data_IF_066774331161
#
_entry.id   IF_066774331161
#
_cell.length_a   1.000
_cell.length_b   1.000
_cell.length_c   1.000
_cell.angle_alpha   90.00
_cell.angle_beta   90.00
_cell.angle_gamma   90.00
#
_symmetry.space_group_name_H-M   'P 1'
#
loop_
_entity.id
_entity.type
_entity.pdbx_description
1 polymer ?
#
# COMPACT_ATOMS: atom_id res chain seq x y z
N UNK A 1 18.79 -16.11 -4.41
CA UNK A 1 19.94 -15.79 -3.65
C UNK A 1 19.99 -16.97 -2.71
N UNK A 2 21.04 -17.28 -1.76
CA UNK A 2 21.30 -18.15 -0.94
C UNK A 2 21.57 -16.91 0.16
N UNK A 3 22.79 -16.28 -0.49
CA UNK A 3 22.95 -14.91 0.61
C UNK A 3 23.62 -14.12 -0.53
N UNK A 4 23.19 -12.57 0.04
CA UNK A 4 23.99 -11.61 -0.55
C UNK A 4 23.51 -10.72 0.23
N UNK A 5 24.33 -9.70 0.45
CA UNK A 5 24.95 -8.51 1.23
C UNK A 5 25.31 -7.28 0.01
N UNK A 6 25.10 -6.55 -0.29
CA UNK A 6 24.97 -5.00 -1.17
C UNK A 6 24.85 -3.85 -0.41
N UNK A 7 26.18 -2.57 -0.33
CA UNK A 7 26.08 -1.75 0.02
C UNK A 7 26.00 -0.54 -0.93
N UNK A 8 24.67 0.24 -1.01
CA UNK A 8 24.43 0.83 -1.98
C UNK A 8 24.98 2.62 -1.59
N UNK A 9 25.15 3.11 -2.48
CA UNK A 9 25.59 4.30 -2.66
C UNK A 9 24.73 5.67 -2.79
N UNK A 10 24.78 6.50 -2.34
CA UNK A 10 24.03 7.78 -2.10
C UNK A 10 23.61 8.15 -3.05
N UNK A 11 22.74 8.43 -4.35
CA UNK A 11 22.33 8.33 -5.50
C UNK A 11 22.01 7.51 -6.17
N UNK A 12 22.42 7.41 -7.84
CA UNK A 12 22.37 6.42 -8.36
C UNK A 12 22.98 4.94 -8.62
N UNK A 13 22.32 4.05 -8.36
CA UNK A 13 23.09 2.48 -8.46
C UNK A 13 22.70 1.70 -9.17
N UNK A 14 23.49 1.27 -10.52
CA UNK A 14 23.24 0.48 -11.44
C UNK A 14 23.54 -0.82 -11.83
N UNK A 15 22.65 -1.55 -11.72
CA UNK A 15 22.95 -3.12 -11.65
C UNK A 15 23.10 -3.81 -13.10
N UNK A 16 24.32 -3.92 -13.41
CA UNK A 16 24.34 -4.72 -15.09
C UNK A 16 24.67 -6.30 -15.03
N UNK A 17 24.37 -6.52 -16.00
CA UNK A 17 24.02 -8.15 -16.40
C UNK A 17 23.40 -8.70 -16.96
N UNK A 18 23.59 -10.06 -17.33
CA UNK A 18 22.58 -10.96 -18.04
C UNK A 18 21.12 -11.43 -17.48
N UNK A 19 20.43 -11.67 -18.13
CA UNK A 19 19.20 -12.07 -17.66
C UNK A 19 19.21 -13.39 -16.70
N UNK A 20 18.54 -12.98 -16.23
CA UNK A 20 18.11 -14.52 -15.03
C UNK A 20 19.07 -14.47 -13.92
N UNK A 21 20.03 -13.11 -13.67
CA UNK A 21 20.98 -13.07 -12.60
C UNK A 21 20.86 -12.29 -11.43
N UNK A 22 19.57 -12.35 -11.33
CA UNK A 22 18.70 -11.74 -10.16
C UNK A 22 18.79 -10.22 -9.76
N UNK A 23 19.01 -9.34 -11.23
CA UNK A 23 19.08 -7.83 -10.55
C UNK A 23 17.74 -7.43 -10.43
N UNK A 24 16.95 -8.00 -11.21
CA UNK A 24 15.06 -7.69 -10.68
C UNK A 24 14.64 -8.08 -9.07
N UNK A 25 15.39 -9.24 -8.56
CA UNK A 25 15.09 -9.90 -7.15
C UNK A 25 15.95 -8.73 -6.21
N UNK A 26 17.07 -8.32 -6.46
CA UNK A 26 17.46 -7.27 -5.51
C UNK A 26 16.38 -5.80 -5.29
N UNK A 27 15.69 -5.42 -6.69
CA UNK A 27 14.98 -4.13 -6.58
C UNK A 27 13.84 -4.89 -5.79
N UNK A 28 13.41 -6.25 -6.00
CA UNK A 28 12.16 -6.66 -5.31
C UNK A 28 12.54 -6.55 -4.02
N UNK A 29 13.49 -7.16 -3.23
CA UNK A 29 14.10 -7.36 -1.68
C UNK A 29 13.97 -5.81 -1.02
N UNK A 30 14.33 -4.69 -1.70
CA UNK A 30 14.17 -2.99 -1.58
C UNK A 30 12.59 -2.60 -1.17
N UNK A 31 11.91 -3.38 -2.51
CA UNK A 31 10.85 -3.02 -2.20
C UNK A 31 9.57 -3.89 -1.16
N UNK A 32 10.18 -5.27 -1.22
CA UNK A 32 9.32 -6.41 -0.48
C UNK A 32 9.79 -5.56 1.05
N UNK A 33 11.26 -4.65 1.75
CA UNK A 33 11.90 -3.93 2.93
C UNK A 33 11.04 -3.04 3.54
N UNK A 34 10.48 -2.36 2.40
CA UNK A 34 9.45 -1.54 2.28
C UNK A 34 8.18 -1.47 2.87
N UNK A 35 7.70 -2.43 1.86
CA UNK A 35 6.00 -2.38 1.59
C UNK A 35 5.89 -3.91 2.21
N UNK A 36 6.63 -4.77 2.98
CA UNK A 36 5.97 -6.22 3.38
C UNK A 36 5.78 -7.23 2.13
N UNK A 37 5.60 -6.70 1.05
CA UNK A 37 5.11 -7.45 0.01
C UNK A 37 6.07 -7.50 -1.66
N UNK A 38 5.85 -8.14 -2.37
CA UNK A 38 6.14 -8.37 -3.58
C UNK A 38 5.60 -7.40 -4.71
N UNK A 39 6.43 -7.07 -5.82
CA UNK A 39 5.10 -6.40 -6.64
C UNK A 39 5.10 -7.06 -7.73
N UNK A 40 5.49 -8.05 -7.55
CA UNK A 40 5.35 -9.76 -8.55
C UNK A 40 4.61 -10.61 -8.29
N UNK A 41 4.56 -11.02 -7.41
CA UNK A 41 3.76 -11.67 -6.75
C UNK A 41 2.82 -11.79 -5.45
N UNK A 42 1.79 -12.48 -5.71
CA UNK A 42 0.87 -12.10 -3.84
C UNK A 42 1.18 -12.82 -3.07
N UNK A 43 1.39 -14.60 -3.43
CA UNK A 43 2.27 -15.58 -2.78
C UNK A 43 3.52 -15.84 -2.21
N UNK A 44 3.98 -15.52 -0.84
CA UNK A 44 5.05 -14.95 0.06
C UNK A 44 6.27 -16.36 -0.13
N UNK A 45 5.24 -17.43 -0.44
CA UNK A 45 6.20 -18.69 -0.81
C UNK A 45 6.93 -18.70 -1.75
N UNK A 46 6.47 -17.81 -3.17
CA UNK A 46 7.45 -17.86 -4.06
C UNK A 46 8.69 -16.52 -3.83
N UNK A 47 8.68 -16.34 -2.63
CA UNK A 47 10.27 -15.78 -2.26
C UNK A 47 10.97 -16.27 -2.23
N UNK A 48 10.68 -17.58 -1.03
CA UNK A 48 11.42 -18.54 -0.50
C UNK A 48 12.22 -19.33 -1.31
N UNK A 49 13.50 -19.25 -1.33
CA UNK A 49 14.48 -20.16 -1.96
C UNK A 49 14.36 -22.20 -1.81
N UNK A 50 14.23 -22.62 -3.37
CA UNK A 50 13.40 -23.66 -3.77
C UNK A 50 13.96 -24.65 -2.28
N UNK A 51 14.93 -24.62 -1.58
CA UNK A 51 15.76 -25.88 -0.42
C UNK A 51 15.44 -25.06 1.05
N UNK A 52 14.91 -24.37 0.93
CA UNK A 52 14.57 -23.84 2.10
C UNK A 52 12.73 -23.47 2.69
N UNK A 53 13.06 -22.88 3.53
CA UNK A 53 11.35 -23.43 4.34
C UNK A 53 11.01 -21.76 4.60
N UNK A 54 12.29 -20.51 5.02
CA UNK A 54 12.31 -19.14 5.11
C UNK A 54 12.95 -18.33 4.26
N UNK A 55 12.77 -17.52 4.60
CA UNK A 55 13.80 -15.95 3.77
C UNK A 55 13.83 -15.03 5.02
N UNK A 56 14.76 -13.77 4.78
CA UNK A 56 15.13 -13.09 5.57
C UNK A 56 15.44 -12.10 4.41
N UNK A 57 14.81 -10.92 4.99
CA UNK A 57 15.41 -9.25 4.11
C UNK A 57 15.40 -8.63 5.57
N UNK A 58 16.67 -7.97 5.01
CA UNK A 58 17.37 -7.01 6.21
C UNK A 58 18.05 -5.57 5.96
N UNK A 59 17.55 -4.51 6.08
CA UNK A 59 18.54 -2.85 5.76
C UNK A 59 19.15 -2.38 6.97
N UNK A 60 19.97 -1.91 6.61
CA UNK A 60 19.93 -0.38 7.58
C UNK A 60 19.69 0.83 6.77
N UNK A 61 19.16 1.61 7.11
CA UNK A 61 18.65 2.88 6.81
C UNK A 61 19.78 3.98 7.27
N UNK A 62 20.11 4.78 6.37
CA UNK A 62 20.92 5.84 7.23
C UNK A 62 20.14 7.45 6.85
N UNK A 63 19.79 7.63 8.08
CA UNK A 63 19.00 8.65 8.13
C UNK A 63 19.58 9.85 9.37
N UNK A 64 18.91 10.93 9.14
CA UNK A 64 19.40 12.64 9.90
C UNK A 64 19.54 11.61 11.40
N UNK A 65 18.60 10.82 11.65
CA UNK A 65 18.47 10.89 12.86
C UNK A 65 19.33 9.84 13.38
N UNK A 66 19.96 9.19 12.97
CA UNK A 66 20.94 8.08 12.91
C UNK A 66 20.62 7.15 12.28
N UNK A 67 21.26 6.08 12.50
CA UNK A 67 20.73 4.31 11.57
C UNK A 67 19.90 3.68 12.07
N UNK A 68 18.70 3.69 11.02
CA UNK A 68 17.57 2.37 11.31
C UNK A 68 17.71 1.10 10.65
N UNK A 69 17.85 -0.05 11.77
CA UNK A 69 17.67 -1.11 10.88
C UNK A 69 16.46 -1.37 10.36
N UNK A 70 15.77 -2.17 9.78
CA UNK A 70 14.59 -3.31 9.56
C UNK A 70 15.08 -4.54 9.33
N UNK A 71 13.98 -4.70 9.36
CA UNK A 71 14.47 -6.50 9.20
C UNK A 71 12.72 -7.28 8.49
N UNK A 72 13.32 -8.06 7.84
CA UNK A 72 11.51 -9.13 7.67
C UNK A 72 11.62 -10.35 7.77
N UNK A 73 10.89 -11.02 8.26
CA UNK A 73 11.23 -12.43 8.20
C UNK A 73 10.42 -13.38 7.70
N UNK A 74 9.89 -14.06 6.76
CA UNK A 74 9.43 -15.05 6.68
C UNK A 74 9.53 -16.76 6.95
N UNK A 75 8.55 -17.10 7.99
CA UNK A 75 8.94 -18.78 8.29
C UNK A 75 7.44 -19.26 8.44
N UNK A 76 7.19 -20.92 8.65
CA UNK A 76 6.12 -21.29 8.27
C UNK A 76 5.21 -20.91 9.39
N UNK A 77 5.76 -20.24 10.49
CA UNK A 77 5.00 -19.71 11.20
C UNK A 77 4.33 -18.01 11.30
N UNK A 78 4.57 -18.11 10.32
CA UNK A 78 4.55 -16.73 9.26
C UNK A 78 5.67 -15.61 9.36
N UNK A 79 4.52 -13.99 8.99
CA UNK A 79 5.53 -12.84 8.79
C UNK A 79 5.74 -11.96 9.86
N UNK A 80 7.22 -11.73 10.18
CA UNK A 80 7.88 -11.05 11.19
C UNK A 80 8.36 -9.86 10.86
N UNK A 81 7.97 -8.65 11.45
CA UNK A 81 8.88 -7.21 11.51
C UNK A 81 9.63 -6.81 12.27
N UNK A 82 10.77 -6.52 11.99
CA UNK A 82 11.10 -5.55 13.39
C UNK A 82 11.48 -3.93 13.08
N UNK A 83 12.02 -3.48 13.71
CA UNK A 83 12.00 -1.53 13.13
C UNK A 83 13.15 -1.62 14.33
N UNK A 84 14.22 -1.11 14.02
CA UNK A 84 15.63 -1.14 15.42
C UNK A 84 15.61 -2.18 16.00
N UNK A 85 16.00 -3.38 15.57
CA UNK A 85 15.86 -4.90 16.74
C UNK A 85 14.05 -5.05 17.01
N UNK A 86 13.14 -4.25 17.27
CA UNK A 86 11.82 -4.02 18.00
C UNK A 86 11.29 -4.69 17.43
N UNK A 87 10.30 -6.04 17.39
CA UNK A 87 9.11 -6.62 17.27
C UNK A 87 8.15 -5.66 16.76
N UNK A 88 7.79 -5.58 15.48
CA UNK A 88 6.17 -4.76 14.96
C UNK A 88 5.18 -5.68 15.23
N UNK A 89 4.18 -5.29 16.02
CA UNK A 89 2.84 -6.22 16.44
C UNK A 89 2.29 -6.13 15.23
N UNK A 90 2.04 -4.77 14.40
CA UNK A 90 0.90 -4.63 13.18
C UNK A 90 1.96 -4.32 11.43
N UNK A 91 1.72 -4.47 11.03
CA UNK A 91 2.26 -3.86 9.73
C UNK A 91 1.93 -2.70 9.73
N UNK A 92 1.19 -1.90 10.10
CA UNK A 92 0.90 -0.48 9.87
C UNK A 92 1.43 0.53 10.98
N UNK A 93 2.52 -0.24 11.95
CA UNK A 93 3.92 0.19 12.70
C UNK A 93 5.00 0.03 11.72
N UNK A 94 5.00 -0.70 10.87
CA UNK A 94 6.45 -1.31 10.03
C UNK A 94 6.62 -0.14 8.69
N UNK A 95 5.18 -0.17 8.17
CA UNK A 95 5.49 0.65 7.17
C UNK A 95 5.69 1.92 7.38
N UNK A 96 6.05 3.00 6.39
CA UNK A 96 6.19 4.04 6.44
C UNK A 96 7.48 4.85 6.76
N UNK A 97 8.06 3.94 7.56
CA UNK A 97 9.70 3.81 8.38
C UNK A 97 10.98 4.21 6.82
N UNK A 98 10.26 3.35 5.78
CA UNK A 98 11.08 3.41 4.35
C UNK A 98 9.74 3.38 3.22
N UNK A 99 9.92 5.27 2.76
CA UNK A 99 9.68 4.79 1.24
C UNK A 99 10.05 4.43 0.52
N UNK A 100 9.30 4.15 -0.67
CA UNK A 100 9.83 3.75 -1.99
C UNK A 100 8.83 3.96 -3.11
N UNK A 101 9.40 4.34 -4.04
CA UNK A 101 8.72 4.09 -5.51
C UNK A 101 9.68 3.48 -6.30
N UNK A 102 8.46 2.45 -6.96
CA UNK A 102 8.87 1.48 -8.05
C UNK A 102 8.35 2.18 -9.17
N UNK A 103 8.96 2.01 -10.39
CA UNK A 103 8.69 2.25 -11.74
C UNK A 103 8.88 0.78 -12.42
N UNK A 104 7.93 -0.14 -12.64
CA UNK A 104 8.64 -1.46 -13.99
C UNK A 104 7.42 -1.46 -14.98
N UNK A 105 7.34 -2.29 -15.97
CA UNK A 105 6.79 -2.45 -17.30
C UNK A 105 5.27 -2.67 -17.01
N UNK A 106 5.04 -3.32 -15.36
CA UNK A 106 3.54 -3.55 -15.43
C UNK A 106 3.00 -2.48 -14.69
N UNK A 107 3.08 -1.25 -14.23
CA UNK A 107 2.59 0.07 -14.29
C UNK A 107 1.64 0.53 -15.40
N UNK A 108 2.06 -0.15 -16.79
CA UNK A 108 1.49 0.70 -17.74
C UNK A 108 -0.03 0.14 -17.42
N UNK A 109 -0.09 -0.81 -16.38
CA UNK A 109 -1.66 -1.35 -16.12
C UNK A 109 -2.70 -0.79 -14.66
N UNK A 110 -1.14 0.16 -14.98
CA UNK A 110 -2.50 1.40 -14.04
C UNK A 110 -3.60 1.88 -15.14
N UNK A 111 -2.92 2.41 -15.91
CA UNK A 111 -3.52 3.11 -17.33
C UNK A 111 -4.89 2.23 -17.78
N UNK A 112 -4.34 0.93 -18.26
CA UNK A 112 -4.94 -0.14 -19.31
C UNK A 112 -5.47 -0.78 -18.44
N UNK A 113 -5.27 -1.08 -17.26
CA UNK A 113 -5.59 -2.28 -16.10
C UNK A 113 -7.48 -1.67 -15.40
N UNK A 114 -8.02 -2.48 -15.00
CA UNK A 114 -9.12 -2.19 -14.25
C UNK A 114 -8.72 -1.34 -12.84
N UNK A 115 -10.31 -0.38 -12.21
CA UNK A 115 -10.06 0.40 -11.99
C UNK A 115 -9.14 0.00 -10.35
N UNK A 116 -9.55 -1.25 -9.84
CA UNK A 116 -8.83 -1.98 -8.60
C UNK A 116 -7.40 -1.63 -8.56
N UNK A 117 -6.69 -2.06 -9.89
CA UNK A 117 -4.98 -1.41 -9.88
C UNK A 117 -5.15 -0.49 -9.29
N UNK A 118 -6.01 0.68 -9.89
CA UNK A 118 -5.61 2.37 -9.61
C UNK A 118 -5.88 2.42 -7.91
N UNK A 119 -6.87 2.03 -7.38
CA UNK A 119 -7.07 1.77 -6.04
C UNK A 119 -6.30 1.27 -5.21
N UNK A 120 -5.69 0.22 -5.47
CA UNK A 120 -4.53 -0.50 -4.57
C UNK A 120 -3.35 0.43 -4.81
N UNK A 121 -3.00 0.90 -6.01
CA UNK A 121 -1.65 1.66 -6.22
C UNK A 121 -2.01 3.23 -4.96
N UNK A 122 -3.46 4.04 -5.18
CA UNK A 122 -3.62 4.82 -4.02
C UNK A 122 -3.15 4.72 -2.58
N UNK A 123 -3.57 3.29 -2.17
CA UNK A 123 -3.78 2.39 -0.97
C UNK A 123 -2.28 2.53 -0.34
N UNK A 124 -1.26 1.64 -1.93
CA UNK A 124 0.02 1.86 -1.11
C UNK A 124 0.94 2.66 -0.66
N UNK A 125 0.35 4.21 -1.98
CA UNK A 125 1.19 5.60 -1.39
C UNK A 125 1.10 6.04 -0.09
N UNK A 126 -0.49 6.07 -0.17
CA UNK A 126 -0.81 6.69 0.85
C UNK A 126 -0.27 5.92 2.60
N UNK A 127 -0.64 4.41 2.45
CA UNK A 127 0.25 3.66 3.30
C UNK A 127 1.04 3.83 3.93
N UNK A 128 2.09 4.18 2.87
CA UNK A 128 3.86 4.78 3.39
C UNK A 128 3.83 5.99 4.05
N UNK A 129 3.11 7.14 3.18
CA UNK A 129 2.60 8.77 3.95
C UNK A 129 2.20 8.74 5.28
N UNK A 130 1.00 7.64 5.42
CA UNK A 130 0.43 8.12 6.42
C UNK A 130 -0.11 6.70 7.40
N UNK A 131 0.18 6.62 8.12
CA UNK A 131 0.44 5.30 8.85
C UNK A 131 -0.97 5.25 9.68
N UNK A 132 -2.18 6.64 9.57
CA UNK A 132 -3.35 6.75 9.92
C UNK A 132 -4.22 6.37 9.07
N UNK A 133 -4.18 6.09 7.61
CA UNK A 133 -4.48 6.12 6.44
C UNK A 133 -4.80 4.09 6.58
N UNK A 134 -3.64 3.60 6.80
CA UNK A 134 -3.49 1.96 6.57
C UNK A 134 -4.43 1.33 7.62
N UNK A 135 -4.16 2.37 9.27
CA UNK A 135 -5.18 1.72 10.04
C UNK A 135 -6.49 1.88 9.70
N UNK A 136 -7.26 3.14 9.09
CA UNK A 136 -8.56 2.92 8.99
C UNK A 136 -8.90 2.22 7.66
N UNK A 137 -7.98 2.20 6.86
CA UNK A 137 -8.23 1.36 5.77
C UNK A 137 -8.49 -0.08 6.23
N UNK A 138 -7.34 -0.58 7.32
CA UNK A 138 -7.81 -2.11 7.90
C UNK A 138 -9.08 -1.90 8.80
N UNK A 139 -9.58 -1.33 9.07
CA UNK A 139 -10.89 -0.39 10.03
C UNK A 139 -11.81 -1.43 9.36
N UNK A 140 -11.93 -0.10 8.05
CA UNK A 140 -13.17 0.01 6.99
C UNK A 140 -13.12 -1.78 6.56
N UNK A 141 -12.10 -2.35 5.56
CA UNK A 141 -12.69 -3.88 5.19
C UNK A 141 -12.70 -4.89 6.41
N UNK A 142 -12.37 -4.48 7.70
CA UNK A 142 -12.88 -5.36 8.55
C UNK A 142 -14.33 -5.70 8.83
N UNK A 143 -14.85 -4.44 8.97
CA UNK A 143 -16.55 -3.98 9.22
C UNK A 143 -17.33 -4.27 7.97
N UNK A 144 -16.90 -4.37 6.98
CA UNK A 144 -17.15 -4.45 5.58
C UNK A 144 -17.35 -5.90 5.04
N UNK A 145 -16.16 -6.95 5.75
CA UNK A 145 -16.08 -7.87 5.56
C UNK A 145 -16.91 -8.57 6.86
N UNK A 146 -17.16 -7.59 8.44
CA UNK A 146 -18.13 -8.55 8.80
C UNK A 146 -19.67 -8.38 8.59
N UNK A 147 -20.51 -6.89 8.13
CA UNK A 147 -21.24 -6.58 7.44
C UNK A 147 -21.76 -7.38 6.37
N UNK A 148 -20.87 -7.76 5.56
CA UNK A 148 -21.29 -8.94 4.19
C UNK A 148 -21.18 -10.20 4.74
N UNK A 149 -21.23 -10.11 5.84
CA UNK A 149 -20.77 -11.77 6.67
C UNK A 149 -21.93 -11.85 7.02
N UNK A 150 -22.56 -10.52 7.74
CA UNK A 150 -23.82 -10.93 9.15
C UNK A 150 -25.14 -10.91 7.85
N UNK A 151 -25.21 -10.06 6.26
CA UNK A 151 -25.99 -10.16 5.36
C UNK A 151 -26.19 -11.33 4.77
N UNK A 152 -25.12 -12.04 4.77
CA UNK A 152 -25.15 -13.30 3.75
C UNK A 152 -25.98 -14.67 4.97
N UNK A 153 -25.48 -14.75 6.06
CA UNK A 153 -25.41 -16.25 6.34
C UNK A 153 -26.85 -15.33 7.59
N UNK A 154 -27.41 -14.42 7.83
CA UNK A 154 -28.27 -14.29 9.09
C UNK A 154 -29.58 -14.54 8.36
N UNK A 155 -30.47 -15.40 8.82
CA UNK A 155 -31.84 -16.13 8.82
C UNK A 155 -32.86 -14.75 8.93
N UNK A 156 -32.46 -14.43 10.27
CA UNK A 156 -33.14 -12.81 10.25
C UNK A 156 -32.50 -11.48 11.14
N UNK A 157 -32.41 -10.66 10.39
CA UNK A 157 -31.46 -9.04 10.04
C UNK A 157 -31.95 -8.46 11.74
N UNK A 158 -31.09 -7.85 12.33
CA UNK A 158 -31.38 -7.47 13.67
C UNK A 158 -30.91 -5.92 13.07
N UNK A 159 -31.72 -5.20 12.34
CA UNK A 159 -31.60 -3.90 11.98
C UNK A 159 -30.62 -2.80 13.39
N UNK A 160 -30.76 -3.00 14.81
CA UNK A 160 -29.89 -2.30 15.04
C UNK A 160 -28.44 -2.84 15.47
N UNK A 161 -28.08 -3.90 15.32
CA UNK A 161 -27.17 -4.36 15.03
C UNK A 161 -26.41 -3.77 13.66
N UNK A 162 -27.03 -4.24 12.83
CA UNK A 162 -26.94 -3.44 11.23
C UNK A 162 -26.75 -1.91 11.09
N UNK A 163 -27.42 -0.75 11.94
CA UNK A 163 -26.79 0.28 12.20
C UNK A 163 -25.51 0.57 12.84
N UNK A 164 -25.26 -0.37 13.80
CA UNK A 164 -23.98 0.01 14.65
C UNK A 164 -23.34 -0.44 13.85
N UNK A 165 -22.93 -1.77 12.82
CA UNK A 165 -22.28 -1.99 11.67
C UNK A 165 -21.74 -0.85 10.35
N UNK A 166 -22.88 -0.56 10.20
CA UNK A 166 -23.16 1.19 9.07
C UNK A 166 -22.63 2.11 9.68
N UNK A 167 -22.92 2.51 10.47
CA UNK A 167 -22.26 3.56 11.50
C UNK A 167 -20.49 3.65 11.29
N UNK A 168 -19.73 2.37 11.67
CA UNK A 168 -18.50 1.85 11.35
C UNK A 168 -18.29 2.09 10.50
N UNK A 169 -18.77 1.62 9.53
CA UNK A 169 -18.44 1.65 8.26
C UNK A 169 -18.25 2.94 7.50
N UNK A 170 -19.12 3.76 7.66
CA UNK A 170 -19.21 4.83 7.34
C UNK A 170 -18.03 6.12 7.71
N UNK A 171 -18.18 5.83 9.52
CA UNK A 171 -16.75 6.62 10.08
C UNK A 171 -15.55 6.52 9.84
N UNK A 172 -15.42 5.35 9.30
CA UNK A 172 -13.93 4.72 8.38
C UNK A 172 -13.75 4.88 7.01
N UNK A 173 -14.84 4.51 6.30
CA UNK A 173 -14.96 5.10 4.98
C UNK A 173 -14.86 6.52 4.52
N UNK A 174 -15.96 7.51 5.06
CA UNK A 174 -15.10 8.72 5.12
C UNK A 174 -13.69 9.29 5.33
N UNK A 175 -12.88 8.81 6.12
CA UNK A 175 -12.11 8.74 6.43
C UNK A 175 -11.27 8.43 5.31
N UNK A 176 -11.26 7.49 4.94
CA UNK A 176 -10.53 7.21 3.93
C UNK A 176 -10.59 7.63 2.18
N UNK A 177 -12.02 8.13 2.13
CA UNK A 177 -12.42 9.00 1.13
C UNK A 177 -12.25 10.02 0.92
N UNK A 178 -11.43 11.02 2.61
CA UNK A 178 -11.32 12.22 2.35
C UNK A 178 -9.32 12.20 2.11
N UNK A 179 -8.64 11.01 2.77
CA UNK A 179 -6.93 10.47 2.50
C UNK A 179 -7.11 10.84 1.11
N UNK A 180 -8.33 9.77 0.05
CA UNK A 180 -8.40 9.50 -1.28
C UNK A 180 -7.98 10.89 -1.62
N UNK A 181 -9.35 11.75 -1.50
CA UNK A 181 -9.65 12.95 -2.17
C UNK A 181 -8.28 14.28 -2.22
N UNK A 182 -7.60 14.52 -1.14
CA UNK A 182 -6.62 15.06 -0.80
C UNK A 182 -5.07 14.22 -1.58
N UNK A 183 -5.35 13.27 -1.65
CA UNK A 183 -4.07 12.75 -2.28
C UNK A 183 -3.62 12.95 -3.80
N UNK A 184 -5.14 12.84 -4.43
CA UNK A 184 -5.80 12.86 -5.92
C UNK A 184 -5.52 13.98 -6.47
N UNK A 185 -5.93 15.30 -5.28
CA UNK A 185 -6.07 16.61 -5.61
C UNK A 185 -4.54 17.18 -5.71
N UNK A 186 -3.39 16.67 -4.93
CA UNK A 186 -1.95 17.07 -4.88
C UNK A 186 -1.11 16.05 -5.87
N UNK A 187 -1.85 14.99 -6.23
CA UNK A 187 -1.12 14.24 -7.35
C UNK A 187 -1.52 14.98 -9.28
N UNK A 188 -2.68 15.13 -9.03
CA UNK A 188 -3.16 16.02 -10.20
C UNK A 188 -2.35 16.95 -10.51
N UNK A 189 -2.20 17.84 -9.31
CA UNK A 189 -1.33 19.37 -9.42
C UNK A 189 0.01 18.91 -10.50
N UNK A 190 0.90 18.24 -9.57
CA UNK A 190 1.70 17.96 -10.36
C UNK A 190 2.36 16.92 -11.04
N UNK A 191 1.07 15.94 -11.44
CA UNK A 191 1.19 14.89 -12.94
C UNK A 191 0.86 15.87 -14.09
N UNK A 192 0.14 17.08 -14.12
CA UNK A 192 -0.32 17.73 -15.08
C UNK A 192 1.09 18.39 -15.05
N UNK A 193 1.79 18.92 -13.57
CA UNK A 193 3.00 19.48 -14.55
C UNK A 193 3.87 18.99 -15.61
N UNK A 194 4.55 17.74 -14.71
CA UNK A 194 5.12 17.08 -15.17
C UNK A 194 4.93 16.31 -16.72
N UNK A 195 3.62 16.10 -16.77
CA UNK A 195 2.87 15.67 -18.09
C UNK A 195 3.16 16.47 -19.50
N UNK A 196 2.51 17.78 -19.09
CA UNK A 196 2.78 19.07 -20.21
C UNK A 196 3.97 19.35 -20.49
N UNK A 197 5.18 18.70 -19.54
CA UNK A 197 6.89 19.01 -19.95
C UNK A 197 7.02 17.50 -20.64
N UNK A 198 6.29 16.50 -20.32
CA UNK A 198 6.82 15.09 -21.36
C UNK A 198 6.27 15.32 -22.25
N UNK A 199 4.95 15.38 -22.91
CA UNK A 199 4.04 16.16 -23.73
C UNK A 199 4.53 17.43 -25.03
N UNK A 200 5.92 18.33 -24.13
CA UNK A 200 5.76 19.54 -24.86
C UNK A 200 3.94 20.27 -24.85
N UNK A 201 3.33 20.20 -23.98
CA UNK A 201 2.39 21.11 -23.92
C UNK A 201 1.03 20.54 -24.91
N UNK A 202 1.28 19.77 -25.72
CA UNK A 202 0.54 18.80 -26.79
C UNK A 202 -0.54 17.78 -26.02
N UNK A 203 -1.14 17.48 -24.76
CA UNK A 203 -1.59 17.04 -23.86
C UNK A 203 -1.77 17.17 -22.73
N UNK A 204 -3.34 17.45 -22.33
CA UNK A 204 -3.81 17.64 -20.96
C UNK A 204 -3.94 16.70 -20.34
N UNK A 205 -3.35 16.21 -18.87
CA UNK A 205 -3.70 15.06 -18.17
C UNK A 205 -4.82 15.08 -16.81
N UNK A 206 -5.55 14.40 -16.90
CA UNK A 206 -6.24 14.54 -15.53
C UNK A 206 -6.48 13.56 -14.57
N UNK A 207 -6.73 13.64 -13.73
CA UNK A 207 -6.68 12.76 -12.70
C UNK A 207 -8.24 12.71 -11.40
N UNK A 208 -8.79 12.21 -11.55
CA UNK A 208 -10.12 12.21 -11.16
C UNK A 208 -10.67 11.29 -9.87
N UNK A 209 -10.82 11.34 -8.74
CA UNK A 209 -11.54 10.42 -7.92
C UNK A 209 -12.65 10.33 -8.11
N UNK A 210 -13.49 9.62 -8.81
CA UNK A 210 -14.71 9.18 -8.76
C UNK A 210 -15.55 8.10 -7.32
N UNK A 211 -15.88 9.20 -6.22
CA UNK A 211 -16.68 8.14 -5.10
C UNK A 211 -17.99 8.05 -5.41
N UNK A 212 -18.98 7.43 -5.21
CA UNK A 212 -20.67 7.63 -5.22
C UNK A 212 -21.11 8.23 -3.91
N UNK A 213 -19.99 8.60 -2.72
CA UNK A 213 -20.34 9.89 -1.80
C UNK A 213 -19.11 10.70 -2.37
N UNK A 214 -19.42 12.70 -1.93
CA UNK A 214 -18.72 13.36 -2.34
C UNK A 214 -19.15 14.44 -1.20
N UNK A 215 -17.98 15.00 -0.53
CA UNK A 215 -18.18 16.24 0.00
C UNK A 215 -16.74 16.69 0.49
N UNK A 216 -16.50 18.39 0.90
CA UNK A 216 -15.44 18.98 1.19
C UNK A 216 -15.19 18.55 2.64
N UNK A 217 -16.15 18.22 3.63
CA UNK A 217 -16.35 18.34 4.76
C UNK A 217 -16.40 16.44 5.32
N UNK A 218 -15.50 15.80 6.59
CA UNK A 218 -15.20 14.67 6.24
C UNK A 218 -17.19 14.44 7.36
N UNK A 219 -17.41 15.37 8.13
CA UNK A 219 -18.80 14.79 8.65
C UNK A 219 -20.11 14.74 7.87
N UNK A 220 -19.63 15.65 6.47
CA UNK A 220 -21.29 15.32 5.49
C UNK A 220 -20.52 13.91 4.69
N UNK A 221 -19.38 13.74 4.75
CA UNK A 221 -18.89 12.56 3.99
C UNK A 221 -19.77 11.25 4.80
N UNK A 222 -19.51 11.47 6.19
CA UNK A 222 -19.83 10.05 7.46
C UNK A 222 -21.22 10.06 7.15
N UNK A 223 -22.12 11.29 7.07
CA UNK A 223 -24.06 11.48 6.82
C UNK A 223 -23.91 10.61 5.53
N UNK A 224 -23.55 11.33 4.48
CA UNK A 224 -23.91 10.91 3.38
C UNK A 224 -23.47 9.06 3.30
N UNK A 225 -22.29 8.71 3.77
CA UNK A 225 -22.18 7.48 3.42
C UNK A 225 -22.91 6.47 4.15
N UNK A 226 -23.18 6.77 5.47
CA UNK A 226 -24.56 5.98 6.40
C UNK A 226 -25.58 6.18 5.32
N UNK A 227 -26.46 7.24 5.06
CA UNK A 227 -27.29 7.41 4.24
C UNK A 227 -27.27 6.12 2.84
N UNK A 228 -26.19 6.05 2.49
CA UNK A 228 -26.15 5.05 1.40
C UNK A 228 -26.03 3.55 1.73
N UNK A 229 -25.57 3.50 3.18
CA UNK A 229 -25.94 1.43 3.54
C UNK A 229 -26.87 1.08 3.95
#
# INVERSE_FOLDING_TARGET
YQKLEVEFHPGLNMFLGQNAQGKTNILESIYFLALTRSHRTRNDKDLVYFESTDFKVSGLLQRETGPLPLEISLTPKGRMTKVNHLKQAKLSNYIGHMNVVLFAPEDLQLIKGAPAGRRKFIDIELGQMKPIYLSDLSQYNHVLKQRNSYLKNSEKIDETFLDVLDSQLASFGSRVIHHRLDFIQKLQAKSKEKHALLSNNKEDLTIQYQSTVFSEEIDDLEEQFFRML
#
